data_IF_405541739397
#
_entry.id   IF_405541739397
#
_cell.length_a   1.000
_cell.length_b   1.000
_cell.length_c   1.000
_cell.angle_alpha   90.00
_cell.angle_beta   90.00
_cell.angle_gamma   90.00
#
_symmetry.space_group_name_H-M   'P 1'
#
loop_
_entity.id
_entity.type
_entity.pdbx_description
1 polymer ?
#
# COMPACT_ATOMS: atom_id res chain seq x y z
N UNK A 1 -1.65 -10.63 -21.16
CA UNK A 1 0.01 -10.88 -21.65
C UNK A 1 0.48 -9.64 -21.20
N UNK A 2 0.83 -9.82 -19.51
CA UNK A 2 1.61 -8.52 -18.81
C UNK A 2 3.22 -8.34 -19.14
N UNK A 3 3.24 -6.90 -19.78
CA UNK A 3 4.30 -6.10 -20.08
C UNK A 3 5.41 -5.75 -19.23
N UNK A 4 6.07 -5.95 -18.48
CA UNK A 4 7.24 -5.66 -17.50
C UNK A 4 7.87 -4.63 -18.53
N UNK A 5 7.87 -3.30 -18.24
CA UNK A 5 8.43 -2.40 -18.43
C UNK A 5 10.10 -2.30 -17.82
N UNK A 6 10.88 -3.14 -18.11
CA UNK A 6 12.15 -2.67 -17.73
C UNK A 6 12.62 -1.72 -17.95
N UNK A 7 13.30 -0.31 -16.76
CA UNK A 7 13.44 0.86 -17.22
C UNK A 7 15.19 0.79 -17.13
N UNK A 8 15.31 0.85 -18.94
CA UNK A 8 16.95 0.66 -18.98
C UNK A 8 17.50 2.78 -19.09
N UNK A 9 18.61 3.04 -18.10
CA UNK A 9 19.12 3.86 -18.06
C UNK A 9 20.75 3.81 -17.74
N UNK A 10 21.02 3.73 -19.04
CA UNK A 10 22.62 4.24 -18.66
C UNK A 10 23.81 3.82 -18.18
N UNK A 11 24.58 2.25 -18.93
CA UNK A 11 25.66 2.67 -19.63
C UNK A 11 27.07 3.03 -18.34
N UNK A 12 27.10 2.28 -17.62
CA UNK A 12 28.61 2.24 -17.13
C UNK A 12 28.56 0.28 -17.09
N UNK A 13 30.08 0.12 -18.02
CA UNK A 13 30.18 -1.22 -18.51
C UNK A 13 31.04 -2.25 -17.10
N UNK A 14 30.13 -2.57 -15.97
CA UNK A 14 30.57 -3.74 -15.51
C UNK A 14 29.15 -4.70 -16.03
N UNK A 15 29.55 -6.03 -15.97
CA UNK A 15 28.82 -7.22 -16.51
C UNK A 15 27.97 -7.67 -15.36
N UNK A 16 27.20 -7.02 -14.71
CA UNK A 16 26.10 -7.65 -13.42
C UNK A 16 25.28 -8.25 -14.11
N UNK A 17 25.56 -9.52 -13.99
CA UNK A 17 24.16 -10.32 -14.61
C UNK A 17 22.84 -10.37 -14.41
N UNK A 18 22.26 -10.15 -14.99
CA UNK A 18 21.03 -9.70 -14.91
C UNK A 18 20.11 -10.80 -13.34
N UNK A 19 19.87 -10.23 -12.32
CA UNK A 19 19.21 -11.23 -10.94
C UNK A 19 18.93 -13.09 -11.64
N UNK A 20 19.69 -13.50 -11.35
CA UNK A 20 19.36 -15.05 -11.76
C UNK A 20 18.47 -15.51 -11.04
N UNK A 21 17.25 -15.60 -11.36
CA UNK A 21 16.53 -16.28 -10.09
C UNK A 21 16.46 -17.94 -9.94
N UNK A 22 17.29 -18.67 -10.82
CA UNK A 22 17.41 -19.77 -10.59
C UNK A 22 18.44 -19.63 -9.14
N UNK A 23 18.79 -19.29 -8.03
CA UNK A 23 19.32 -18.90 -7.08
C UNK A 23 18.22 -19.28 -6.15
N UNK A 24 16.90 -18.92 -6.18
CA UNK A 24 16.25 -18.78 -4.91
C UNK A 24 15.14 -17.42 -5.41
N UNK A 25 13.48 -17.28 -5.04
CA UNK A 25 12.60 -16.17 -5.54
C UNK A 25 11.72 -16.48 -4.65
N UNK A 26 11.53 -15.21 -3.71
CA UNK A 26 10.26 -15.71 -3.13
C UNK A 26 9.65 -13.78 -2.73
N UNK A 27 8.10 -14.41 -2.33
CA UNK A 27 6.98 -12.71 -2.48
C UNK A 27 6.63 -13.23 -1.45
N UNK A 28 6.33 -11.89 -0.26
CA UNK A 28 5.45 -11.92 0.56
C UNK A 28 4.72 -10.71 0.21
N UNK A 29 3.82 -11.24 0.84
CA UNK A 29 2.29 -10.25 0.71
C UNK A 29 1.73 -9.77 2.77
N UNK A 30 1.46 -8.94 3.14
CA UNK A 30 0.99 -8.25 4.26
C UNK A 30 0.54 -7.06 4.09
N UNK A 31 -0.14 -6.29 5.41
CA UNK A 31 -0.36 -5.22 5.69
C UNK A 31 0.41 -4.45 6.28
N UNK A 32 1.15 -3.21 4.95
CA UNK A 32 2.09 -2.18 5.63
C UNK A 32 1.91 -0.81 5.93
N UNK A 33 1.68 -0.70 6.98
CA UNK A 33 1.05 0.49 6.96
C UNK A 33 -0.50 0.68 6.66
N UNK A 34 -1.41 0.61 8.05
CA UNK A 34 -2.98 1.12 7.66
C UNK A 34 -3.27 1.43 6.82
N UNK A 35 -4.42 0.93 5.92
CA UNK A 35 -4.47 0.97 4.76
C UNK A 35 -4.44 0.04 3.25
N UNK A 36 -3.22 -0.23 3.43
CA UNK A 36 -2.00 -0.65 2.28
C UNK A 36 -1.78 -2.00 2.42
N UNK A 37 -1.63 -2.72 1.26
CA UNK A 37 -1.31 -4.52 1.27
C UNK A 37 0.22 -4.30 0.75
N UNK A 38 1.48 -4.48 1.30
CA UNK A 38 2.01 -4.25 0.78
C UNK A 38 2.40 -5.71 0.10
N UNK A 39 3.71 -5.80 -0.97
CA UNK A 39 4.47 -6.85 -1.64
C UNK A 39 5.56 -6.72 -1.64
N UNK A 40 6.47 -7.57 -1.04
CA UNK A 40 7.98 -7.74 -1.29
C UNK A 40 8.24 -8.57 -1.90
N UNK A 41 9.29 -8.42 -3.02
CA UNK A 41 9.97 -9.64 -3.77
C UNK A 41 11.19 -9.29 -3.53
N UNK A 42 11.89 -10.28 -3.10
CA UNK A 42 13.36 -10.93 -2.73
C UNK A 42 14.11 -11.77 -3.83
N UNK A 43 15.29 -11.56 -4.51
CA UNK A 43 16.29 -12.75 -5.20
C UNK A 43 17.31 -13.05 -4.30
N UNK A 44 17.45 -14.02 -4.07
CA UNK A 44 18.77 -14.04 -3.19
C UNK A 44 20.38 -15.23 -4.56
N UNK A 45 21.14 -15.26 -3.98
CA UNK A 45 22.67 -15.75 -5.10
C UNK A 45 22.60 -17.12 -4.40
N UNK A 46 23.36 -17.90 -4.81
CA UNK A 46 23.53 -19.09 -4.49
C UNK A 46 24.63 -19.05 -3.25
N UNK A 47 24.66 -17.88 -2.35
CA UNK A 47 25.54 -17.74 -1.21
C UNK A 47 24.11 -17.62 -0.43
N UNK A 48 23.25 -17.42 -0.20
CA UNK A 48 21.81 -16.91 0.28
C UNK A 48 22.44 -15.43 0.21
N UNK A 49 22.45 -14.46 -0.28
CA UNK A 49 22.75 -13.12 -0.67
C UNK A 49 21.80 -12.62 -1.23
N UNK A 50 21.29 -11.33 -0.26
CA UNK A 50 20.57 -11.09 -1.27
C UNK A 50 20.91 -9.78 -2.90
N UNK A 51 20.61 -10.22 -3.46
CA UNK A 51 20.87 -9.11 -5.08
C UNK A 51 19.52 -8.43 -5.69
N UNK A 52 18.80 -8.32 -5.20
CA UNK A 52 17.74 -8.17 -5.77
C UNK A 52 16.31 -7.81 -4.54
N UNK A 53 15.65 -6.42 -4.27
CA UNK A 53 14.46 -6.01 -3.71
C UNK A 53 13.86 -5.52 -4.44
N UNK A 54 12.34 -5.58 -4.53
CA UNK A 54 11.23 -4.76 -4.89
C UNK A 54 9.98 -5.41 -3.91
N UNK A 55 9.79 -3.82 -3.73
CA UNK A 55 8.44 -3.12 -3.10
C UNK A 55 7.39 -2.77 -4.11
N UNK A 56 5.79 -2.59 -3.55
CA UNK A 56 5.14 -1.72 -3.98
C UNK A 56 3.71 -2.11 -3.04
N UNK A 57 2.55 -1.13 -2.87
CA UNK A 57 1.24 -1.18 -2.23
C UNK A 57 0.47 -0.76 -3.21
N UNK A 58 -1.23 -2.03 -2.41
CA UNK A 58 -1.77 -1.85 -3.24
C UNK A 58 -2.35 -1.19 -2.44
N UNK A 59 -3.59 -0.22 -3.07
CA UNK A 59 -4.99 0.59 -2.05
C UNK A 59 -5.58 -0.55 -1.83
N UNK A 60 -5.80 0.09 -0.45
CA UNK A 60 -7.46 -0.64 0.15
C UNK A 60 -8.47 -0.42 -0.36
N UNK A 61 -9.91 -0.45 0.27
CA UNK A 61 -10.73 0.39 -0.46
C UNK A 61 -11.33 1.91 0.27
N UNK A 62 -10.35 1.94 1.37
CA UNK A 62 -9.98 3.59 1.56
C UNK A 62 -9.91 4.40 0.82
N UNK A 63 -9.14 4.04 0.12
CA UNK A 63 -7.97 4.81 -1.57
C UNK A 63 -9.37 4.71 -2.48
N UNK A 64 -9.72 3.51 -3.07
CA UNK A 64 -9.87 2.88 -4.40
C UNK A 64 -11.12 3.34 -4.37
N UNK A 65 -12.01 3.01 -2.84
CA UNK A 65 -13.54 3.13 -2.87
C UNK A 65 -14.18 4.38 -2.94
N UNK A 66 -12.99 5.72 -2.59
CA UNK A 66 -13.24 7.28 -2.63
C UNK A 66 -13.49 7.55 -3.76
N UNK A 67 -15.16 8.08 -4.09
CA UNK A 67 -15.72 8.77 -5.11
C UNK A 67 -15.91 10.41 -5.41
N UNK A 68 -15.79 10.63 -6.98
CA UNK A 68 -16.37 12.09 -6.93
C UNK A 68 -17.88 12.36 -7.35
N UNK A 69 -18.65 13.25 -6.90
CA UNK A 69 -19.96 13.48 -6.71
C UNK A 69 -20.03 14.89 -7.53
N UNK A 70 -21.18 14.81 -9.02
CA UNK A 70 -21.41 16.23 -9.19
C UNK A 70 -21.93 16.89 -7.91
N UNK A 71 -21.92 18.49 -8.24
CA UNK A 71 -22.89 19.51 -7.46
C UNK A 71 -24.38 18.58 -6.77
N UNK A 72 -25.16 18.38 -8.12
CA UNK A 72 -26.57 18.30 -8.03
C UNK A 72 -26.54 17.06 -7.10
N UNK A 73 -25.85 15.70 -7.39
CA UNK A 73 -25.22 14.68 -6.85
C UNK A 73 -24.75 15.07 -4.64
N UNK A 74 -24.52 15.82 -4.76
CA UNK A 74 -23.92 16.22 -3.59
C UNK A 74 -25.19 16.98 -2.63
N UNK A 75 -26.62 17.54 -3.78
CA UNK A 75 -27.37 18.17 -2.41
C UNK A 75 -28.47 17.05 -1.94
N UNK A 76 -28.33 15.65 -2.61
CA UNK A 76 -28.78 14.11 -2.82
C UNK A 76 -28.24 13.49 -2.66
N UNK A 77 -27.35 13.07 -1.79
CA UNK A 77 -26.24 11.61 -2.00
C UNK A 77 -27.26 10.60 -1.86
N UNK A 78 -26.81 9.84 -3.03
CA UNK A 78 -27.02 8.44 -3.89
C UNK A 78 -26.80 7.69 -2.70
N UNK A 79 -28.09 6.46 -2.32
CA UNK A 79 -28.19 5.42 -1.80
C UNK A 79 -27.02 4.55 -1.62
N UNK A 80 -25.97 4.60 -2.57
CA UNK A 80 -24.60 3.84 -2.54
C UNK A 80 -23.52 5.11 -2.41
N UNK A 81 -24.10 5.62 -1.79
CA UNK A 81 -22.59 6.98 -1.19
C UNK A 81 -22.76 6.48 0.51
N UNK A 82 -21.73 7.06 0.80
CA UNK A 82 -21.37 7.30 2.03
C UNK A 82 -20.73 8.84 2.09
N UNK A 83 -21.34 9.73 3.15
CA UNK A 83 -20.16 10.70 3.40
C UNK A 83 -19.77 10.39 4.60
N UNK A 84 -18.00 11.02 4.39
CA UNK A 84 -17.29 10.78 5.67
C UNK A 84 -16.33 11.73 6.01
N UNK A 85 -16.82 12.43 7.12
CA UNK A 85 -16.08 14.03 7.84
C UNK A 85 -14.72 14.13 8.07
N UNK A 86 -13.89 14.14 8.02
CA UNK A 86 -12.81 14.03 8.51
C UNK A 86 -12.28 15.64 8.62
N UNK A 87 -11.32 15.69 9.86
CA UNK A 87 -10.61 16.81 10.44
C UNK A 87 -8.87 16.92 10.29
N UNK A 88 -8.52 17.65 10.14
CA UNK A 88 -7.03 18.26 9.86
C UNK A 88 -6.67 19.66 10.64
N UNK A 89 -5.50 19.74 11.48
CA UNK A 89 -5.12 20.49 12.12
C UNK A 89 -3.44 20.78 11.68
N UNK A 90 -3.27 22.17 11.16
CA UNK A 90 -2.08 22.61 10.40
C UNK A 90 -1.92 23.91 10.60
N UNK A 91 -0.47 24.13 11.60
CA UNK A 91 -0.50 25.30 11.71
C UNK A 91 -1.30 25.89 12.74
N UNK A 92 -1.72 25.08 13.72
CA UNK A 92 -2.48 25.44 14.45
C UNK A 92 -4.29 26.42 13.86
N UNK A 93 -4.57 25.60 12.30
CA UNK A 93 -5.53 26.44 11.72
C UNK A 93 -6.06 24.55 11.50
N UNK A 94 -7.41 24.56 12.04
CA UNK A 94 -8.44 22.91 11.78
C UNK A 94 -9.40 23.32 10.87
N UNK A 95 -8.85 22.16 9.74
CA UNK A 95 -9.79 21.92 8.87
C UNK A 95 -11.16 20.88 8.52
N UNK A 96 -11.82 21.14 8.04
CA UNK A 96 -13.28 19.89 7.88
C UNK A 96 -13.16 19.74 6.57
N UNK A 97 -12.85 18.66 6.22
CA UNK A 97 -13.20 17.88 4.71
C UNK A 97 -14.05 16.64 4.76
N UNK A 98 -15.11 17.28 3.98
CA UNK A 98 -16.10 16.06 3.14
C UNK A 98 -15.59 15.02 2.22
N UNK A 99 -15.53 14.00 2.37
CA UNK A 99 -15.08 12.87 1.58
C UNK A 99 -16.36 12.10 1.16
N UNK A 100 -16.33 11.23 -0.31
CA UNK A 100 -17.57 10.60 -0.22
C UNK A 100 -17.01 9.18 -0.82
N UNK A 101 -17.51 8.22 -0.59
CA UNK A 101 -17.04 6.76 -0.70
C UNK A 101 -18.34 6.10 -1.21
N UNK A 102 -18.14 5.26 -2.34
CA UNK A 102 -18.61 4.17 -2.94
C UNK A 102 -18.94 3.34 -1.21
N UNK A 103 -20.76 3.03 -1.31
CA UNK A 103 -21.05 2.36 -0.28
C UNK A 103 -20.52 0.73 0.09
N UNK A 104 -20.50 0.12 -1.22
CA UNK A 104 -19.88 -1.19 -1.65
C UNK A 104 -19.14 -1.10 -2.26
N UNK A 105 -18.03 -2.62 -2.18
CA UNK A 105 -17.00 -2.50 -2.85
C UNK A 105 -16.84 -4.29 -3.03
N UNK A 106 -16.86 -4.51 -4.02
CA UNK A 106 -16.73 -6.18 -4.62
C UNK A 106 -14.90 -6.79 -4.25
N UNK A 107 -14.67 -7.41 -3.74
CA UNK A 107 -13.63 -8.14 -3.77
C UNK A 107 -13.35 -9.55 -3.91
N UNK A 108 -13.18 -9.89 -5.06
CA UNK A 108 -13.47 -10.84 -5.50
C UNK A 108 -14.96 -11.67 -5.20
N UNK A 109 -16.05 -11.27 -5.57
CA UNK A 109 -17.58 -11.72 -5.37
C UNK A 109 -17.84 -11.34 -3.95
N UNK A 110 -17.00 -11.35 -2.71
CA UNK A 110 -16.91 -10.68 -1.67
C UNK A 110 -17.58 -9.10 -1.39
N UNK A 111 -19.22 -8.99 -1.38
CA UNK A 111 -19.47 -7.68 -0.67
C UNK A 111 -19.00 -7.19 0.35
N UNK A 112 -17.94 -6.19 0.32
CA UNK A 112 -17.71 -5.20 1.31
C UNK A 112 -18.63 -3.74 1.58
N UNK A 113 -19.01 -3.61 2.82
CA UNK A 113 -19.71 -2.53 3.14
C UNK A 113 -19.25 -1.39 4.06
N UNK A 114 -19.40 -0.45 3.27
CA UNK A 114 -18.95 0.72 4.55
C UNK A 114 -19.57 1.03 5.75
N UNK A 115 -19.18 0.98 7.06
CA UNK A 115 -20.07 1.16 8.21
C UNK A 115 -18.96 2.50 9.10
N UNK A 116 -19.74 4.25 8.94
CA UNK A 116 -18.89 5.11 9.34
C UNK A 116 -19.53 5.35 11.00
N UNK A 117 -18.53 5.75 11.76
CA UNK A 117 -18.72 6.10 13.27
C UNK A 117 -18.44 7.17 13.70
N UNK A 118 -18.80 7.66 14.55
CA UNK A 118 -18.49 9.34 15.24
C UNK A 118 -19.32 10.12 14.50
N UNK A 119 -19.91 10.86 15.70
CA UNK A 119 -20.35 12.27 15.47
C UNK A 119 -19.69 12.79 14.17
N UNK A 120 -20.24 13.74 13.55
CA UNK A 120 -19.52 14.46 12.48
C UNK A 120 -19.35 16.09 12.65
N UNK A 121 -17.80 15.82 12.78
CA UNK A 121 -16.99 17.26 12.70
C UNK A 121 -17.34 18.81 12.24
N UNK A 122 -17.59 19.48 12.62
CA UNK A 122 -18.00 21.28 11.79
C UNK A 122 -16.74 22.05 12.54
N UNK A 123 -16.83 23.19 12.05
CA UNK A 123 -15.35 23.82 12.63
C UNK A 123 -15.83 24.45 13.97
N UNK A 124 -17.34 24.87 14.06
CA UNK A 124 -17.42 24.98 15.33
C UNK A 124 -17.71 24.02 16.99
N UNK A 125 -17.67 22.49 16.40
CA UNK A 125 -17.18 21.76 17.20
C UNK A 125 -16.16 21.39 17.59
N UNK A 126 -16.24 20.81 18.69
CA UNK A 126 -14.53 19.82 18.90
C UNK A 126 -14.77 18.47 18.66
N UNK A 127 -15.50 17.86 17.78
CA UNK A 127 -15.25 16.35 17.07
C UNK A 127 -14.50 15.58 16.74
N UNK A 128 -13.74 14.72 16.51
CA UNK A 128 -12.60 14.76 15.59
C UNK A 128 -13.14 13.77 14.53
N UNK A 129 -12.11 13.86 13.71
CA UNK A 129 -12.56 13.44 13.09
C UNK A 129 -13.07 11.12 12.53
N UNK A 130 -14.34 11.41 11.72
CA UNK A 130 -14.78 10.52 11.82
C UNK A 130 -14.50 8.92 11.03
N UNK A 131 -14.48 8.03 12.04
CA UNK A 131 -13.53 6.66 11.35
C UNK A 131 -14.51 6.01 10.31
N UNK A 132 -14.23 4.75 9.92
CA UNK A 132 -14.78 4.01 8.84
C UNK A 132 -14.08 2.79 8.50
N UNK A 133 -14.81 1.53 8.54
CA UNK A 133 -14.41 0.33 8.10
C UNK A 133 -14.89 -0.35 6.92
N UNK A 134 -14.48 -1.48 6.18
CA UNK A 134 -15.17 -1.90 5.16
C UNK A 134 -15.43 -3.38 5.60
N UNK A 135 -16.49 -3.82 5.87
CA UNK A 135 -16.80 -5.07 6.65
C UNK A 135 -17.66 -5.99 5.38
N UNK A 136 -17.38 -7.37 5.54
CA UNK A 136 -18.42 -7.91 4.80
C UNK A 136 -18.90 -9.06 5.86
N UNK A 137 -19.68 -10.23 5.20
CA UNK A 137 -20.09 -11.53 6.33
C UNK A 137 -19.02 -12.63 6.72
N UNK A 138 -18.76 -12.70 8.21
CA UNK A 138 -17.25 -13.20 8.56
C UNK A 138 -16.28 -12.38 8.58
N UNK A 139 -16.38 -10.73 8.31
CA UNK A 139 -14.78 -10.06 8.02
C UNK A 139 -15.11 -9.06 8.61
N UNK A 140 -14.72 -8.65 10.15
CA UNK A 140 -15.47 -7.35 10.78
C UNK A 140 -14.58 -6.49 10.14
N UNK A 141 -13.69 -6.11 9.51
CA UNK A 141 -12.21 -5.40 8.75
C UNK A 141 -11.73 -5.86 7.68
N UNK A 142 -11.72 -5.17 6.73
CA UNK A 142 -11.34 -5.57 6.04
C UNK A 142 -9.35 -5.61 5.94
N UNK A 143 -9.25 -4.17 6.29
CA UNK A 143 -7.81 -3.70 6.89
C UNK A 143 -7.25 -5.12 8.43
N UNK A 144 -8.01 -5.47 9.17
CA UNK A 144 -7.81 -6.90 9.63
C UNK A 144 -7.59 -8.34 9.26
N UNK A 145 -8.61 -8.18 8.09
CA UNK A 145 -8.28 -9.37 6.84
C UNK A 145 -7.38 -9.74 6.42
N UNK A 146 -6.63 -8.74 6.09
CA UNK A 146 -5.49 -8.57 5.20
C UNK A 146 -4.12 -8.93 5.76
N UNK A 147 -3.99 -8.94 7.70
CA UNK A 147 -3.14 -8.95 8.37
C UNK A 147 -2.38 -10.47 8.37
N UNK A 148 -3.16 -11.43 7.70
CA UNK A 148 -2.32 -12.90 7.02
C UNK A 148 -1.99 -12.78 5.93
N UNK A 149 -1.06 -13.30 5.89
CA UNK A 149 -0.71 -13.24 4.52
C UNK A 149 -1.21 -14.10 3.06
N UNK A 150 -1.93 -14.89 3.39
CA UNK A 150 -3.01 -15.86 2.58
C UNK A 150 -4.19 -14.78 2.09
N UNK A 151 -4.54 -14.07 2.63
CA UNK A 151 -5.41 -12.87 2.60
C UNK A 151 -5.14 -11.67 1.52
N UNK A 152 -3.94 -11.00 2.39
CA UNK A 152 -3.37 -10.49 1.63
C UNK A 152 -2.99 -10.34 0.11
N UNK A 153 -2.57 -11.73 -0.15
CA UNK A 153 -1.95 -12.42 -1.37
C UNK A 153 -3.42 -12.39 -2.24
N UNK A 154 -4.33 -13.00 -1.70
CA UNK A 154 -5.85 -13.04 -2.16
C UNK A 154 -6.80 -11.93 -2.58
N UNK A 155 -6.06 -10.90 -2.09
CA UNK A 155 -6.63 -9.28 -2.28
C UNK A 155 -5.90 -8.60 -3.38
N UNK A 156 -4.57 -8.90 -3.43
CA UNK A 156 -3.51 -8.34 -4.48
C UNK A 156 -3.50 -9.18 -5.87
N UNK A 157 -3.62 -10.49 -5.73
CA UNK A 157 -4.37 -11.10 -7.40
C UNK A 157 -5.84 -10.80 -7.37
N UNK A 158 -6.85 -10.59 -6.74
CA UNK A 158 -8.53 -9.83 -7.00
C UNK A 158 -7.67 -8.71 -7.36
N UNK A 159 -7.26 -7.76 -7.34
CA UNK A 159 -7.01 -6.06 -7.42
C UNK A 159 -6.27 -6.40 -9.36
N UNK A 160 -5.23 -7.36 -9.08
CA UNK A 160 -4.60 -7.53 -10.81
C UNK A 160 -5.93 -8.11 -11.59
N UNK A 161 -6.48 -9.21 -11.18
CA UNK A 161 -7.49 -9.75 -12.13
C UNK A 161 -8.77 -8.44 -12.24
N UNK A 162 -9.04 -7.22 -11.76
CA UNK A 162 -10.03 -6.25 -11.77
C UNK A 162 -11.02 -6.83 -11.20
N UNK A 163 -11.03 -7.52 -10.11
CA UNK A 163 -12.11 -8.04 -9.35
C UNK A 163 -12.14 -7.59 -7.89
N UNK A 164 -11.75 -6.09 -8.19
CA UNK A 164 -11.95 -5.40 -7.03
C UNK A 164 -12.46 -4.30 -7.19
N UNK A 165 -14.01 -3.98 -7.59
CA UNK A 165 -14.63 -2.26 -7.87
C UNK A 165 -15.67 -2.56 -7.30
N UNK A 166 -16.01 -0.68 -6.66
CA UNK A 166 -17.09 -0.32 -6.64
C UNK A 166 -18.81 -0.69 -6.78
N UNK A 167 -19.84 -0.68 -6.19
CA UNK A 167 -20.56 -1.60 -6.54
C UNK A 167 -21.55 -0.89 -6.14
N UNK A 168 -23.08 -1.17 -6.36
CA UNK A 168 -24.16 -1.49 -5.70
C UNK A 168 -24.40 -2.57 -4.54
N UNK A 169 -25.90 -2.25 -4.33
CA UNK A 169 -25.93 -3.27 -3.01
C UNK A 169 -26.06 -4.84 -3.61
N UNK A 170 -26.34 -5.15 -4.96
CA UNK A 170 -25.92 -6.53 -5.60
C UNK A 170 -25.01 -7.09 -6.14
N UNK A 171 -24.18 -5.73 -5.95
CA UNK A 171 -22.46 -6.32 -6.47
C UNK A 171 -22.63 -5.97 -8.50
N UNK A 172 -23.44 -4.80 -8.69
CA UNK A 172 -23.13 -4.44 -10.09
C UNK A 172 -21.72 -3.45 -9.72
N UNK A 173 -20.88 -2.77 -10.89
CA UNK A 173 -20.17 -2.14 -10.32
C UNK A 173 -20.82 -0.74 -10.97
N UNK A 174 -20.58 -0.21 -10.19
CA UNK A 174 -20.96 1.80 -9.99
C UNK A 174 -20.26 1.98 -11.14
N UNK A 175 -20.54 3.13 -11.67
CA UNK A 175 -19.77 4.30 -12.56
C UNK A 175 -19.46 5.65 -11.81
N UNK A 176 -19.10 5.68 -10.53
CA UNK A 176 -18.61 6.93 -10.41
C UNK A 176 -17.06 7.10 -10.66
N UNK A 177 -16.48 8.44 -10.80
CA UNK A 177 -15.21 8.48 -10.97
C UNK A 177 -14.48 8.70 -10.14
N UNK A 178 -13.27 8.18 -9.50
CA UNK A 178 -12.59 7.90 -8.46
C UNK A 178 -12.40 9.31 -7.36
N UNK A 179 -12.74 9.55 -6.42
CA UNK A 179 -12.31 10.87 -5.72
C UNK A 179 -10.66 11.21 -5.10
N UNK A 180 -9.75 9.83 -4.89
CA UNK A 180 -8.64 9.92 -4.74
C UNK A 180 -7.77 9.77 -5.73
N UNK A 181 -6.41 11.35 -5.30
CA UNK A 181 -5.32 11.60 -6.35
C UNK A 181 -5.36 11.01 -6.96
N UNK A 182 -4.33 9.38 -6.34
CA UNK A 182 -3.42 8.49 -6.57
C UNK A 182 -4.31 7.04 -7.03
N UNK A 183 -5.26 7.00 -6.52
CA UNK A 183 -6.18 5.62 -6.64
C UNK A 183 -6.74 5.43 -8.21
N UNK A 184 -7.12 7.05 -8.68
CA UNK A 184 -7.34 7.27 -9.68
C UNK A 184 -6.45 7.03 -10.91
N UNK A 185 -5.43 7.10 -10.55
CA UNK A 185 -4.21 6.49 -11.79
C UNK A 185 -3.88 5.09 -12.13
N UNK A 186 -4.39 4.46 -10.71
CA UNK A 186 -3.18 3.04 -10.54
C UNK A 186 -3.83 2.21 -9.39
N UNK A 187 -3.58 0.80 -9.24
CA UNK A 187 -3.85 0.04 -8.20
C UNK A 187 -2.86 0.30 -7.44
N UNK A 188 -1.79 0.41 -7.45
CA UNK A 188 -0.32 0.58 -6.71
C UNK A 188 0.42 2.11 -6.59
N UNK A 189 1.31 2.45 -5.13
CA UNK A 189 1.77 3.55 -5.65
C UNK A 189 3.11 3.56 -6.10
N UNK A 190 3.62 2.50 -6.29
CA UNK A 190 4.55 2.57 -7.74
C UNK A 190 3.64 3.24 -9.19
N UNK A 191 2.82 2.64 -9.27
CA UNK A 191 1.87 2.49 -10.60
C UNK A 191 1.25 4.12 -10.71
N UNK A 192 1.16 5.05 -9.49
CA UNK A 192 0.83 6.42 -9.43
C UNK A 192 1.98 7.55 -9.42
N UNK A 193 2.92 7.06 -9.40
CA UNK A 193 4.07 7.80 -8.69
C UNK A 193 3.95 8.77 -7.37
N UNK A 194 3.24 7.86 -6.53
CA UNK A 194 2.60 8.06 -5.01
C UNK A 194 3.98 8.81 -4.72
N UNK A 195 3.58 10.31 -4.38
CA UNK A 195 4.61 10.56 -3.06
C UNK A 195 6.11 11.18 -3.56
N UNK A 196 6.72 10.90 -4.81
CA UNK A 196 7.72 10.96 -5.80
C UNK A 196 8.15 11.81 -6.11
N UNK A 197 7.74 13.35 -5.71
CA UNK A 197 8.18 14.72 -6.08
C UNK A 197 9.68 15.10 -5.13
N UNK A 198 10.31 15.28 -5.57
CA UNK A 198 11.94 15.57 -4.64
C UNK A 198 12.04 16.57 -4.57
N UNK A 199 11.36 17.71 -4.72
CA UNK A 199 11.31 19.12 -4.76
C UNK A 199 10.62 19.18 -3.23
N UNK A 200 9.02 18.74 -3.27
CA UNK A 200 8.14 18.78 -2.19
C UNK A 200 8.46 17.69 -1.26
N UNK A 201 9.53 16.60 -2.11
CA UNK A 201 9.31 15.35 -0.66
C UNK A 201 10.82 14.68 -1.26
N UNK A 202 11.61 15.35 -0.21
CA UNK A 202 12.84 14.33 -0.79
C UNK A 202 13.14 13.38 -0.93
N UNK A 203 13.18 12.18 -0.26
CA UNK A 203 12.75 11.13 -0.15
C UNK A 203 11.34 10.74 -0.95
N UNK A 204 9.95 11.30 -0.16
CA UNK A 204 9.09 10.49 -0.28
C UNK A 204 8.59 9.50 -0.48
N UNK A 205 7.89 8.83 -0.77
CA UNK A 205 7.48 6.99 -0.48
C UNK A 205 8.48 6.03 -1.52
N UNK A 206 8.87 6.81 -2.76
CA UNK A 206 9.90 5.73 -3.87
C UNK A 206 11.33 5.78 -3.67
N UNK A 207 11.52 7.10 -3.26
CA UNK A 207 13.18 7.28 -2.68
C UNK A 207 13.42 6.48 -1.41
N UNK A 208 12.23 6.40 -0.41
CA UNK A 208 12.26 5.66 0.64
C UNK A 208 12.32 4.09 0.18
N UNK A 209 11.95 3.57 -0.33
CA UNK A 209 11.66 2.41 -1.16
C UNK A 209 13.02 2.23 -1.56
N UNK A 210 13.62 3.07 -2.44
CA UNK A 210 15.10 3.02 -3.32
C UNK A 210 16.18 3.17 -1.62
N UNK A 211 15.79 3.76 -0.97
CA UNK A 211 16.63 3.55 0.02
C UNK A 211 16.96 2.07 0.76
N UNK A 212 15.78 1.86 1.21
CA UNK A 212 15.48 0.40 1.85
C UNK A 212 16.36 -0.41 1.19
N UNK A 213 15.64 -0.67 -0.75
CA UNK A 213 16.21 -2.06 -1.15
C UNK A 213 18.01 -2.06 -1.41
N UNK A 214 18.26 -0.96 -1.47
CA UNK A 214 20.06 -0.53 -1.41
C UNK A 214 20.79 -0.96 -0.13
N UNK A 215 20.09 -0.65 1.38
CA UNK A 215 20.61 -1.34 2.09
C UNK A 215 20.53 -2.85 2.40
N UNK A 216 19.47 -3.58 1.77
CA UNK A 216 18.90 -5.03 1.72
C UNK A 216 20.01 -5.79 0.84
N UNK A 217 20.49 -5.39 -0.27
CA UNK A 217 21.20 -5.61 -1.30
C UNK A 217 22.86 -6.27 -0.57
N UNK A 218 23.14 -7.22 -0.66
CA UNK A 218 24.36 -7.22 0.25
C UNK A 218 23.92 -8.40 1.55
N UNK A 219 22.99 -8.23 1.76
CA UNK A 219 22.93 -8.60 3.08
C UNK A 219 22.29 -10.27 2.99
N UNK A 220 22.14 -10.90 4.47
CA UNK A 220 21.39 -12.03 4.33
C UNK A 220 19.85 -11.93 5.14
N UNK A 221 19.35 -10.62 5.15
CA UNK A 221 18.03 -10.58 6.06
C UNK A 221 18.37 -10.94 7.60
N UNK A 222 19.23 -11.20 8.11
CA UNK A 222 19.86 -12.00 9.90
C UNK A 222 18.99 -11.01 10.69
N UNK A 223 18.71 -9.73 10.30
CA UNK A 223 18.87 -8.72 12.02
C UNK A 223 17.49 -9.03 12.01
N UNK A 224 17.30 -8.29 13.80
CA UNK A 224 15.63 -9.11 14.34
C UNK A 224 15.26 -7.47 14.25
N UNK A 225 13.94 -7.33 15.22
CA UNK A 225 13.45 -6.12 15.16
C UNK A 225 13.96 -5.35 16.21
N UNK A 226 14.69 -5.68 17.05
CA UNK A 226 15.72 -5.11 18.17
C UNK A 226 17.10 -4.73 17.52
N UNK A 227 17.42 -5.14 16.24
CA UNK A 227 18.34 -4.58 15.69
C UNK A 227 17.96 -3.36 14.35
N UNK A 228 16.76 -2.94 14.35
CA UNK A 228 16.23 -2.11 13.93
C UNK A 228 15.94 -0.46 14.27
N UNK A 229 16.89 0.04 14.42
CA UNK A 229 17.10 1.63 14.90
C UNK A 229 16.88 2.53 14.30
N UNK A 230 16.19 3.74 14.60
CA UNK A 230 16.02 4.70 14.18
C UNK A 230 16.53 6.22 14.43
N UNK A 231 17.00 6.58 14.48
CA UNK A 231 17.61 7.69 14.67
C UNK A 231 17.38 8.85 13.90
N UNK A 232 17.81 9.44 12.78
CA UNK A 232 17.61 10.41 11.93
C UNK A 232 17.15 9.46 10.72
N UNK A 233 17.98 8.59 10.02
CA UNK A 233 17.42 7.40 9.12
C UNK A 233 17.55 6.43 10.18
N UNK A 234 16.99 5.10 9.28
CA UNK A 234 17.08 4.06 9.57
C UNK A 234 18.76 3.18 9.77
N UNK A 235 18.76 2.21 11.04
CA UNK A 235 19.64 1.22 10.24
C UNK A 235 19.21 -0.04 10.39
N UNK A 236 19.94 -1.11 9.99
CA UNK A 236 19.65 -2.44 10.27
C UNK A 236 21.16 -3.24 10.85
N UNK A 237 21.50 -3.10 12.40
CA UNK A 237 22.56 -3.09 12.88
C UNK A 237 23.71 -2.41 12.67
N UNK A 238 24.47 -2.76 11.82
CA UNK A 238 25.73 -1.55 11.61
C UNK A 238 25.22 -0.55 10.30
N UNK A 239 24.61 -0.74 9.49
CA UNK A 239 24.14 -0.86 7.93
C UNK A 239 23.00 0.83 8.18
N UNK A 240 23.83 1.59 7.66
CA UNK A 240 22.67 2.80 7.84
C UNK A 240 22.26 3.15 6.39
N UNK A 241 20.72 2.92 6.97
CA UNK A 241 19.86 2.92 5.26
C UNK A 241 19.56 4.17 4.40
N UNK A 242 19.70 5.27 5.20
CA UNK A 242 19.29 6.87 4.68
C UNK A 242 17.83 6.90 4.14
N UNK A 243 16.96 5.46 4.74
CA UNK A 243 15.65 6.00 4.88
C UNK A 243 15.07 6.58 6.35
N UNK A 244 13.72 6.98 6.17
CA UNK A 244 13.51 7.38 7.43
C UNK A 244 11.75 7.67 7.24
N UNK A 245 11.45 7.20 6.18
CA UNK A 245 9.84 6.67 6.79
C UNK A 245 9.24 5.89 7.68
N UNK A 246 8.20 6.31 8.24
CA UNK A 246 8.01 5.44 9.65
C UNK A 246 7.77 4.19 9.64
N UNK A 247 7.51 3.45 9.12
CA UNK A 247 6.76 2.34 8.16
C UNK A 247 7.69 1.22 8.41
N UNK A 248 9.02 1.79 8.26
CA UNK A 248 10.71 0.65 7.84
C UNK A 248 10.40 -0.39 8.13
N UNK A 249 9.94 -0.48 9.43
CA UNK A 249 9.79 -1.90 10.03
C UNK A 249 9.39 -2.89 9.54
N UNK A 250 7.41 -2.44 9.04
CA UNK A 250 6.90 -3.22 8.54
C UNK A 250 7.47 -3.45 6.87
N UNK A 251 8.06 -3.44 6.23
CA UNK A 251 8.90 -3.16 5.12
C UNK A 251 10.19 -4.32 5.32
N UNK A 252 10.45 -4.04 6.36
CA UNK A 252 12.23 -4.62 6.56
C UNK A 252 11.67 -6.34 6.54
N UNK A 253 10.25 -6.26 7.71
CA UNK A 253 9.87 -7.22 7.94
C UNK A 253 8.87 -8.37 6.69
N UNK A 254 8.50 -7.11 5.95
CA UNK A 254 7.91 -7.83 4.78
C UNK A 254 8.85 -8.40 4.37
N UNK A 255 9.89 -7.93 4.12
CA UNK A 255 11.16 -8.17 2.91
C UNK A 255 11.90 -9.53 3.45
N UNK A 256 11.63 -9.83 4.89
CA UNK A 256 12.31 -10.94 5.84
C UNK A 256 11.92 -12.16 5.30
N UNK A 257 10.18 -12.02 5.43
CA UNK A 257 9.38 -13.30 4.79
C UNK A 257 9.71 -13.61 3.81
N UNK A 258 9.60 -13.00 2.43
CA UNK A 258 10.05 -12.55 1.50
C UNK A 258 11.44 -13.42 0.93
N UNK A 259 12.45 -13.16 1.87
CA UNK A 259 13.73 -13.75 1.56
C UNK A 259 13.44 -15.08 2.35
N UNK A 260 12.97 -15.61 3.32
CA UNK A 260 12.47 -16.96 3.66
C UNK A 260 11.84 -17.91 3.08
N UNK A 261 11.11 -17.61 2.30
CA UNK A 261 10.87 -17.61 0.90
C UNK A 261 11.64 -18.24 -0.03
N UNK A 262 12.66 -17.00 -0.59
CA UNK A 262 13.16 -17.39 -1.42
C UNK A 262 14.43 -18.22 -0.95
N UNK A 263 14.92 -18.33 -0.23
CA UNK A 263 15.22 -19.73 0.48
C UNK A 263 14.83 -21.45 0.41
N UNK A 264 13.60 -21.43 0.91
CA UNK A 264 12.25 -22.25 0.62
C UNK A 264 12.44 -22.84 -1.16
N UNK A 265 12.42 -21.91 -1.55
CA UNK A 265 12.51 -22.24 -3.32
C UNK A 265 14.08 -22.76 -4.04
N UNK A 266 14.49 -22.66 -3.28
CA UNK A 266 16.07 -22.78 -3.54
C UNK A 266 15.97 -25.02 -3.56
N UNK A 267 16.80 -25.20 -5.09
CA UNK A 267 16.76 -26.74 -5.49
C UNK A 267 18.30 -27.18 -4.89
#
# INVERSE_FOLDING_TARGET
MFFVVLFALGLVACTEDEPSYSNGYGVSYGLVHSHYVGVAKVVVDADDVVVNVQFDEYYLPYNTAQVTLTDEQKLAVPADVVTVVTTRTTNDVRTVSTSYYSKYVSVNGVLFTIAVSGNVPTLENTEPSQTFVFSASGIANIETWVETEANAKAYVEAVEAGLVFNCNASGVANAYPKGNASAKIGATKSATGYWTNPASYPLGWGGNMLAITEALVGTKMGAVEADLVKTTTWSIGTIVTGATLSDFVDYYMLAQVAYNNALATKA
#
